data_IF_836967855871
#
_entry.id   IF_836967855871
#
_cell.length_a   1.000
_cell.length_b   1.000
_cell.length_c   1.000
_cell.angle_alpha   90.00
_cell.angle_beta   90.00
_cell.angle_gamma   90.00
#
_symmetry.space_group_name_H-M   'P 1'
#
loop_
_entity.id
_entity.type
_entity.pdbx_description
1 polymer ?
#
# COMPACT_ATOMS: atom_id res chain seq x y z
N UNK A 1 -16.87 -8.87 28.91
CA UNK A 1 -16.52 -10.23 29.22
C UNK A 1 -15.58 -10.42 27.94
N UNK A 2 -14.55 -10.24 28.33
CA UNK A 2 -13.36 -10.85 27.06
C UNK A 2 -13.23 -12.35 26.76
N UNK A 3 -13.60 -12.74 25.28
CA UNK A 3 -13.17 -14.22 25.35
C UNK A 3 -11.89 -14.53 25.12
N UNK A 4 -11.29 -15.34 25.91
CA UNK A 4 -10.17 -16.62 25.78
C UNK A 4 -10.21 -17.11 24.87
N UNK A 5 -9.13 -17.47 24.12
CA UNK A 5 -9.06 -18.28 22.84
C UNK A 5 -7.90 -19.36 23.38
N UNK A 6 -7.99 -20.49 23.49
CA UNK A 6 -7.51 -21.82 23.88
C UNK A 6 -6.49 -21.84 22.28
N UNK A 7 -5.01 -22.21 22.50
CA UNK A 7 -4.17 -22.23 21.53
C UNK A 7 -4.28 -23.80 21.15
N UNK A 8 -4.12 -23.22 19.68
CA UNK A 8 -3.97 -25.12 18.82
C UNK A 8 -2.76 -24.54 17.95
N UNK A 9 -2.12 -25.71 17.81
CA UNK A 9 -0.96 -26.22 17.36
C UNK A 9 -1.31 -25.66 15.55
N UNK A 10 -0.83 -25.39 14.80
CA UNK A 10 -1.02 -25.28 13.18
C UNK A 10 -0.90 -26.71 12.12
N UNK A 11 -1.85 -27.30 11.52
CA UNK A 11 -1.61 -28.54 11.12
C UNK A 11 -1.36 -28.03 9.34
N UNK A 12 -0.73 -28.82 8.48
CA UNK A 12 -0.45 -28.54 7.22
C UNK A 12 -1.47 -29.16 6.53
N UNK A 13 -2.21 -28.31 5.99
CA UNK A 13 -3.40 -28.68 5.16
C UNK A 13 -3.01 -29.94 4.08
N UNK A 14 -1.92 -29.66 3.38
CA UNK A 14 -1.41 -30.72 2.10
C UNK A 14 -0.14 -31.09 2.35
N UNK A 15 0.57 -32.13 3.06
CA UNK A 15 1.59 -33.00 3.42
C UNK A 15 2.02 -33.62 2.75
N UNK A 16 2.92 -32.94 1.59
CA UNK A 16 3.54 -33.53 0.33
C UNK A 16 2.38 -34.85 -0.04
N UNK A 17 1.47 -34.71 -0.87
CA UNK A 17 0.85 -35.35 -1.40
C UNK A 17 1.41 -36.46 -2.01
N UNK A 18 1.05 -37.97 -2.16
CA UNK A 18 1.88 -38.77 -3.25
C UNK A 18 1.71 -38.39 -4.62
N UNK A 19 0.66 -37.53 -5.17
CA UNK A 19 0.93 -36.42 -6.12
C UNK A 19 1.23 -35.38 -6.25
N UNK A 20 2.18 -34.73 -5.26
CA UNK A 20 2.82 -33.52 -5.54
C UNK A 20 4.64 -34.00 -5.59
N UNK A 21 4.61 -35.13 -4.82
CA UNK A 21 5.97 -36.09 -4.80
C UNK A 21 6.56 -36.63 -6.51
N UNK A 22 7.93 -36.38 -6.65
CA UNK A 22 8.39 -36.54 -7.76
C UNK A 22 9.81 -37.33 -7.55
N UNK A 23 10.34 -38.08 -8.49
CA UNK A 23 11.88 -38.93 -8.47
C UNK A 23 12.67 -37.80 -8.56
N UNK A 24 13.47 -37.61 -7.59
CA UNK A 24 14.39 -36.75 -7.83
C UNK A 24 15.32 -37.39 -8.98
N UNK A 25 15.70 -38.41 -9.13
CA UNK A 25 16.49 -38.87 -9.73
C UNK A 25 16.04 -39.19 -11.34
N UNK A 26 14.58 -39.66 -11.75
CA UNK A 26 14.20 -39.31 -12.81
C UNK A 26 13.78 -37.70 -13.37
N UNK A 27 13.90 -36.89 -12.45
CA UNK A 27 14.22 -35.61 -12.87
C UNK A 27 15.33 -34.99 -13.87
N UNK A 28 16.36 -35.53 -12.69
CA UNK A 28 17.75 -35.48 -13.06
C UNK A 28 18.53 -35.90 -14.22
N UNK A 29 17.82 -37.36 -14.74
CA UNK A 29 17.98 -38.13 -15.83
C UNK A 29 17.40 -37.16 -16.96
N UNK A 30 16.48 -36.54 -16.94
CA UNK A 30 15.28 -36.43 -18.23
C UNK A 30 16.45 -34.52 -18.47
N UNK A 31 16.38 -33.98 -17.27
CA UNK A 31 17.00 -32.71 -17.32
C UNK A 31 18.49 -32.93 -18.12
N UNK A 32 19.21 -34.03 -17.37
CA UNK A 32 20.93 -34.37 -18.40
C UNK A 32 20.30 -34.52 -19.33
N UNK A 33 19.55 -35.46 -20.07
CA UNK A 33 19.46 -35.79 -21.67
C UNK A 33 19.06 -34.82 -22.35
N UNK A 34 17.94 -33.94 -21.82
CA UNK A 34 17.69 -32.36 -22.59
C UNK A 34 18.30 -31.79 -23.15
N UNK A 35 19.38 -31.43 -21.63
CA UNK A 35 21.11 -30.50 -21.95
C UNK A 35 21.87 -31.19 -22.82
N UNK A 36 21.96 -32.50 -22.92
CA UNK A 36 22.65 -32.85 -24.11
C UNK A 36 21.82 -33.14 -25.52
N UNK A 37 20.60 -32.62 -25.59
CA UNK A 37 19.99 -32.31 -26.83
C UNK A 37 20.26 -31.45 -27.81
N UNK A 38 19.21 -30.94 -28.60
CA UNK A 38 19.47 -29.93 -29.45
C UNK A 38 18.60 -28.08 -29.14
N UNK A 39 19.12 -27.15 -28.67
CA UNK A 39 18.44 -26.08 -28.78
C UNK A 39 17.40 -26.32 -29.74
N UNK A 40 16.18 -25.91 -29.07
CA UNK A 40 14.75 -25.49 -30.20
C UNK A 40 14.53 -24.34 -30.57
N UNK A 41 14.41 -23.81 -29.51
CA UNK A 41 14.02 -21.96 -29.23
C UNK A 41 14.80 -21.54 -28.53
N UNK A 42 15.48 -20.35 -29.10
CA UNK A 42 16.39 -19.80 -28.18
C UNK A 42 15.91 -18.25 -28.20
N UNK A 43 14.73 -17.66 -27.47
CA UNK A 43 14.55 -16.23 -27.35
C UNK A 43 14.44 -15.21 -26.49
N UNK A 44 15.04 -13.80 -26.30
CA UNK A 44 15.02 -12.76 -25.52
C UNK A 44 14.04 -12.11 -25.09
N UNK A 45 13.20 -12.13 -23.88
CA UNK A 45 12.19 -11.27 -23.77
C UNK A 45 13.03 -9.81 -23.02
N UNK A 46 12.45 -8.86 -24.32
CA UNK A 46 12.58 -7.52 -23.85
C UNK A 46 12.63 -7.09 -22.68
N UNK A 47 13.22 -5.96 -22.04
CA UNK A 47 12.36 -5.41 -20.78
C UNK A 47 11.11 -4.93 -20.77
N UNK A 48 10.30 -4.70 -19.74
CA UNK A 48 8.78 -4.42 -19.97
C UNK A 48 7.93 -4.99 -21.65
N UNK A 49 8.02 -6.12 -21.67
CA UNK A 49 7.29 -6.79 -22.76
C UNK A 49 7.10 -8.95 -22.11
N UNK A 50 6.78 -9.21 -22.69
CA UNK A 50 6.47 -10.52 -22.52
C UNK A 50 6.33 -11.15 -24.28
N UNK A 51 6.18 -12.69 -24.23
CA UNK A 51 6.20 -13.68 -25.27
C UNK A 51 6.03 -14.25 -24.97
N UNK A 52 5.40 -15.26 -25.53
CA UNK A 52 4.83 -16.63 -25.93
C UNK A 52 5.52 -17.68 -26.58
N UNK A 53 5.55 -18.86 -26.01
CA UNK A 53 6.48 -20.29 -26.78
C UNK A 53 5.86 -21.34 -26.27
N UNK A 54 5.96 -21.85 -26.58
CA UNK A 54 5.26 -23.59 -26.46
C UNK A 54 6.59 -24.55 -26.48
N UNK A 55 6.14 -25.34 -25.14
CA UNK A 55 6.54 -26.28 -24.28
C UNK A 55 5.98 -27.95 -24.80
N UNK A 56 6.34 -28.75 -25.67
CA UNK A 56 6.45 -29.93 -25.76
C UNK A 56 7.01 -30.76 -25.47
N UNK A 57 6.03 -32.28 -25.25
CA UNK A 57 6.31 -33.39 -24.24
C UNK A 57 8.23 -33.83 -24.46
N UNK A 58 8.49 -33.98 -23.28
CA UNK A 58 10.32 -34.13 -23.13
C UNK A 58 11.14 -32.35 -23.54
N UNK A 59 10.51 -31.90 -23.39
CA UNK A 59 11.19 -30.64 -23.81
C UNK A 59 11.14 -30.19 -22.13
N UNK A 60 12.66 -28.91 -22.19
CA UNK A 60 13.45 -28.70 -21.01
C UNK A 60 13.57 -26.79 -21.05
N UNK A 61 12.56 -26.35 -20.52
CA UNK A 61 12.77 -24.73 -20.57
C UNK A 61 13.18 -24.50 -19.73
N UNK A 62 14.43 -24.19 -20.16
CA UNK A 62 15.43 -22.58 -18.94
C UNK A 62 15.01 -21.41 -19.13
N UNK A 63 14.86 -20.73 -18.29
CA UNK A 63 14.74 -19.10 -18.17
C UNK A 63 15.92 -18.64 -17.54
N UNK A 64 16.72 -17.54 -17.44
CA UNK A 64 17.84 -17.31 -17.38
C UNK A 64 18.18 -15.69 -17.49
N UNK A 65 19.10 -15.12 -16.56
CA UNK A 65 18.98 -13.57 -17.03
C UNK A 65 20.89 -13.17 -17.60
N UNK A 66 20.99 -12.87 -18.75
CA UNK A 66 21.96 -12.80 -19.33
C UNK A 66 23.01 -11.11 -19.14
N UNK A 67 22.08 -10.10 -18.26
CA UNK A 67 22.14 -9.03 -18.36
C UNK A 67 22.20 -8.93 -17.06
N UNK A 68 21.79 -9.18 -16.64
CA UNK A 68 21.65 -8.71 -14.79
C UNK A 68 20.30 -9.08 -14.58
N UNK A 69 19.98 -8.51 -12.71
CA UNK A 69 18.79 -8.88 -11.59
C UNK A 69 17.76 -8.58 -12.70
N UNK A 70 16.77 -9.49 -12.91
CA UNK A 70 15.72 -9.15 -13.79
C UNK A 70 14.60 -10.24 -13.08
N UNK A 71 13.26 -9.74 -12.48
CA UNK A 71 12.18 -10.86 -12.09
C UNK A 71 11.10 -10.98 -12.91
N UNK A 72 10.82 -12.31 -13.31
CA UNK A 72 9.57 -12.35 -14.49
C UNK A 72 8.14 -13.41 -13.89
N UNK A 73 6.96 -12.75 -15.11
CA UNK A 73 5.77 -13.22 -14.42
C UNK A 73 5.37 -14.31 -15.51
N UNK A 74 5.22 -15.58 -14.92
CA UNK A 74 4.78 -16.51 -15.72
C UNK A 74 3.47 -17.31 -15.41
N UNK A 75 2.84 -17.18 -16.78
CA UNK A 75 1.70 -17.78 -17.30
C UNK A 75 1.61 -19.43 -18.00
N UNK A 76 0.92 -20.35 -17.71
CA UNK A 76 1.07 -21.55 -18.67
C UNK A 76 -0.76 -21.76 -18.77
N UNK A 77 -0.24 -22.19 -19.67
CA UNK A 77 -1.59 -22.64 -20.85
C UNK A 77 -1.57 -24.00 -21.04
N UNK A 78 -2.95 -25.18 -20.93
CA UNK A 78 -2.41 -25.84 -21.84
C UNK A 78 -2.98 -25.89 -23.66
N UNK A 79 -1.88 -26.09 -24.43
CA UNK A 79 -1.92 -26.09 -25.65
C UNK A 79 -2.87 -26.28 -26.36
N UNK A 80 -3.79 -26.96 -26.31
CA UNK A 80 -4.72 -28.09 -27.07
C UNK A 80 -6.20 -27.78 -26.58
N UNK A 81 -6.62 -26.25 -25.40
CA UNK A 81 -7.45 -25.82 -24.65
C UNK A 81 -7.08 -24.43 -23.35
N UNK A 82 -6.50 -23.91 -24.22
CA UNK A 82 -5.75 -22.74 -23.68
C UNK A 82 -6.92 -22.07 -22.89
N UNK A 83 -8.08 -21.58 -23.01
CA UNK A 83 -9.19 -21.27 -22.19
C UNK A 83 -9.79 -21.78 -21.02
N UNK A 84 -9.24 -22.92 -21.09
CA UNK A 84 -10.19 -23.77 -20.42
C UNK A 84 -8.90 -24.56 -19.12
N UNK A 85 -7.48 -24.67 -19.59
CA UNK A 85 -6.96 -25.34 -18.79
C UNK A 85 -5.89 -24.05 -18.63
N UNK A 86 -5.81 -23.90 -17.44
CA UNK A 86 -4.18 -22.69 -17.31
C UNK A 86 -3.71 -22.95 -16.06
N UNK A 87 -2.50 -22.85 -15.50
CA UNK A 87 -1.93 -22.81 -14.16
C UNK A 87 -2.95 -22.46 -13.14
N UNK A 88 -2.97 -22.31 -12.07
CA UNK A 88 -3.37 -22.28 -10.84
C UNK A 88 -2.54 -22.19 -9.74
N UNK A 89 -2.14 -20.81 -9.65
CA UNK A 89 -1.07 -20.23 -8.26
C UNK A 89 -1.91 -20.62 -6.80
N UNK A 90 -3.47 -20.41 -6.84
CA UNK A 90 -3.83 -20.59 -5.08
C UNK A 90 -3.79 -22.39 -4.83
N UNK A 91 -4.11 -23.08 -6.11
CA UNK A 91 -3.81 -24.17 -5.30
C UNK A 91 -2.52 -24.90 -5.61
N UNK A 92 -1.84 -24.49 -5.93
CA UNK A 92 -0.36 -25.12 -6.30
C UNK A 92 0.25 -24.24 -4.97
N UNK A 93 -0.18 -23.15 -4.60
CA UNK A 93 0.44 -22.60 -3.06
C UNK A 93 -0.27 -23.26 -1.72
N UNK A 94 -1.39 -23.87 -2.38
CA UNK A 94 -2.10 -24.89 -0.96
C UNK A 94 -1.09 -26.30 -1.11
N UNK A 95 -0.73 -26.65 -1.91
CA UNK A 95 -0.40 -28.33 -2.56
C UNK A 95 1.39 -28.07 -1.68
N UNK A 96 2.08 -26.69 -2.12
CA UNK A 96 3.46 -26.49 -2.10
C UNK A 96 3.85 -25.72 -0.76
N UNK A 97 3.83 -24.48 -1.39
CA UNK A 97 4.22 -23.25 -0.68
C UNK A 97 3.99 -21.72 -1.04
N UNK A 98 4.15 -20.60 0.04
CA UNK A 98 3.96 -19.18 -0.61
C UNK A 98 4.55 -19.17 -1.83
N UNK A 99 5.95 -20.23 -1.82
CA UNK A 99 7.65 -19.98 -2.72
C UNK A 99 7.65 -21.22 -3.35
N UNK A 100 7.54 -21.56 -4.95
CA UNK A 100 8.04 -22.80 -5.31
C UNK A 100 9.86 -23.34 -5.20
N UNK A 101 9.62 -24.19 -4.77
CA UNK A 101 11.65 -25.34 -4.52
C UNK A 101 11.24 -26.25 -6.00
N UNK A 102 12.67 -26.46 -6.20
CA UNK A 102 13.47 -27.28 -7.17
C UNK A 102 12.25 -29.05 -6.36
N UNK A 103 11.91 -29.63 -7.45
CA UNK A 103 11.09 -30.53 -7.88
C UNK A 103 8.96 -30.39 -7.03
N UNK A 104 8.61 -28.91 -7.49
CA UNK A 104 7.47 -28.68 -7.04
C UNK A 104 7.04 -28.42 -7.86
N UNK A 105 5.47 -29.04 -8.30
CA UNK A 105 4.72 -28.65 -9.40
C UNK A 105 3.50 -27.52 -9.94
N UNK A 106 3.78 -27.15 -10.98
CA UNK A 106 2.82 -25.84 -11.63
C UNK A 106 1.04 -27.05 -11.74
N UNK A 107 0.26 -26.68 -10.71
CA UNK A 107 -0.87 -27.56 -11.21
C UNK A 107 -1.84 -26.41 -11.68
N UNK A 108 -2.95 -27.22 -12.24
CA UNK A 108 -3.69 -26.51 -13.59
C UNK A 108 -5.22 -26.56 -12.81
N UNK A 109 -6.18 -25.54 -13.11
CA UNK A 109 -7.18 -25.10 -12.42
C UNK A 109 -8.15 -26.16 -12.96
N UNK A 110 -9.46 -25.63 -11.98
CA UNK A 110 -10.22 -27.28 -11.89
C UNK A 110 -11.00 -26.67 -13.24
N UNK A 111 -12.00 -27.87 -13.87
CA UNK A 111 -12.03 -28.96 -12.92
C UNK A 111 -10.76 -30.08 -13.22
N UNK A 112 -9.48 -29.83 -13.88
CA UNK A 112 -8.72 -30.20 -14.56
C UNK A 112 -7.28 -30.92 -13.53
N UNK A 113 -7.17 -29.86 -12.56
CA UNK A 113 -6.14 -30.09 -11.49
C UNK A 113 -5.04 -31.31 -12.07
N UNK A 114 -4.19 -30.81 -12.23
CA UNK A 114 -3.19 -32.05 -13.17
C UNK A 114 -1.86 -31.15 -12.82
N UNK A 115 -0.92 -31.74 -12.83
CA UNK A 115 0.58 -31.07 -12.68
C UNK A 115 0.78 -30.50 -14.91
N UNK A 116 0.94 -29.41 -14.67
CA UNK A 116 1.47 -28.89 -15.94
C UNK A 116 2.90 -29.22 -15.98
N UNK A 117 3.76 -28.14 -15.56
CA UNK A 117 4.91 -28.53 -15.33
C UNK A 117 5.46 -28.87 -14.07
N UNK A 118 7.41 -29.07 -14.10
CA UNK A 118 7.96 -29.51 -12.40
C UNK A 118 9.10 -28.82 -12.53
N UNK A 119 8.85 -27.94 -12.04
CA UNK A 119 9.97 -26.86 -11.40
C UNK A 119 11.73 -27.84 -11.08
N UNK A 120 12.39 -28.35 -11.93
CA UNK A 120 13.54 -28.89 -11.87
C UNK A 120 14.64 -28.87 -11.76
N UNK A 121 15.22 -27.33 -11.68
CA UNK A 121 16.14 -26.55 -11.49
C UNK A 121 16.11 -25.26 -10.69
N UNK A 122 17.21 -24.90 -9.71
CA UNK A 122 16.80 -23.05 -9.33
C UNK A 122 18.55 -23.57 -9.17
N UNK A 123 19.31 -22.27 -10.00
CA UNK A 123 20.63 -21.73 -9.61
C UNK A 123 20.38 -20.95 -8.23
N UNK A 124 19.74 -20.49 -7.66
CA UNK A 124 19.38 -19.74 -6.31
C UNK A 124 18.50 -20.52 -5.36
N UNK A 125 18.38 -21.84 -5.28
CA UNK A 125 17.89 -22.80 -4.49
C UNK A 125 18.17 -22.59 -3.00
N UNK A 126 19.65 -22.19 -2.81
CA UNK A 126 20.38 -21.94 -1.58
C UNK A 126 20.45 -20.86 -0.68
N UNK A 127 19.30 -19.62 -1.33
CA UNK A 127 18.12 -19.25 -0.83
C UNK A 127 17.69 -18.91 0.34
N UNK A 128 17.15 -20.17 0.13
CA UNK A 128 16.08 -20.60 1.72
C UNK A 128 14.62 -19.21 1.71
N UNK A 129 14.63 -19.71 2.98
CA UNK A 129 13.62 -18.03 3.64
C UNK A 129 14.40 -17.31 4.39
N UNK A 130 14.51 -16.35 4.10
CA UNK A 130 15.47 -15.04 5.09
C UNK A 130 14.59 -14.41 6.38
N UNK A 131 15.41 -14.02 7.06
CA UNK A 131 15.36 -13.69 8.26
C UNK A 131 13.48 -12.57 8.74
N UNK A 132 13.35 -11.80 7.67
CA UNK A 132 11.80 -11.00 7.47
C UNK A 132 10.95 -11.93 6.94
N UNK A 133 11.16 -13.36 6.42
CA UNK A 133 10.35 -14.41 6.00
C UNK A 133 9.67 -14.45 4.05
N UNK A 134 11.87 -14.07 3.68
CA UNK A 134 10.92 -13.72 2.33
C UNK A 134 11.67 -14.96 1.27
N UNK A 135 10.61 -15.84 0.41
CA UNK A 135 11.84 -16.44 -0.32
C UNK A 135 11.74 -16.23 -2.05
N UNK A 136 12.03 -17.22 -2.97
CA UNK A 136 12.02 -16.84 -4.07
C UNK A 136 10.96 -17.42 -5.05
N UNK A 137 10.49 -16.99 -6.09
CA UNK A 137 9.55 -17.63 -6.84
C UNK A 137 8.18 -18.04 -6.39
N UNK A 138 7.66 -16.81 -6.37
CA UNK A 138 6.48 -16.81 -5.31
C UNK A 138 5.40 -17.09 -6.52
N UNK A 139 4.44 -17.93 -5.37
CA UNK A 139 2.63 -18.00 -5.98
C UNK A 139 1.74 -17.56 -5.13
N UNK A 140 2.34 -16.45 -4.18
CA UNK A 140 1.66 -15.34 -3.45
C UNK A 140 0.79 -14.26 -4.00
N UNK A 141 1.79 -13.75 -4.88
CA UNK A 141 1.09 -12.36 -5.87
C UNK A 141 0.30 -12.64 -7.05
N UNK A 142 -0.13 -11.51 -7.44
CA UNK A 142 -1.14 -11.98 -8.84
C UNK A 142 -0.40 -11.48 -10.09
N UNK A 143 -0.17 -10.52 -10.13
CA UNK A 143 0.79 -9.80 -11.33
C UNK A 143 1.10 -8.29 -10.52
N UNK A 144 1.96 -7.35 -10.77
CA UNK A 144 2.17 -5.67 -11.53
C UNK A 144 0.39 -5.79 -12.34
N UNK A 145 -0.39 -4.78 -12.41
CA UNK A 145 -0.97 -4.13 -13.64
C UNK A 145 -1.75 -3.04 -13.33
N UNK A 146 -2.37 -2.50 -14.37
CA UNK A 146 -3.04 -0.73 -14.58
C UNK A 146 -3.96 -0.53 -13.30
N UNK A 147 -4.98 -1.32 -13.12
CA UNK A 147 -5.77 -1.34 -12.25
C UNK A 147 -6.17 -0.81 -11.06
N UNK A 148 -4.81 -1.60 -10.11
CA UNK A 148 -4.34 -1.56 -8.60
C UNK A 148 -3.61 -0.10 -9.06
N UNK A 149 -3.10 0.32 -9.98
CA UNK A 149 -1.87 1.43 -10.21
C UNK A 149 -3.17 2.66 -9.98
N UNK A 150 -4.10 2.34 -11.06
CA UNK A 150 -5.20 3.55 -11.01
C UNK A 150 -6.18 3.70 -9.84
N UNK A 151 -5.98 3.11 -9.19
CA UNK A 151 -6.91 2.81 -7.88
C UNK A 151 -6.07 3.79 -6.66
N UNK A 152 -4.58 3.26 -6.72
CA UNK A 152 -4.07 3.96 -5.57
C UNK A 152 -3.68 5.31 -6.40
N UNK A 153 -3.48 5.83 -7.39
CA UNK A 153 -2.99 7.01 -8.11
C UNK A 153 -3.59 7.88 -8.24
N UNK A 154 -5.20 7.65 -8.72
CA UNK A 154 -5.69 7.98 -9.47
C UNK A 154 -5.20 8.36 -11.55
N UNK A 155 -3.93 8.29 -11.37
CA UNK A 155 -3.39 8.37 -12.77
C UNK A 155 -3.50 7.16 -13.84
N UNK A 156 -3.64 6.62 -14.45
CA UNK A 156 -3.73 5.73 -15.91
C UNK A 156 -2.23 5.86 -16.40
N UNK A 157 -2.09 4.36 -16.57
CA UNK A 157 -0.89 3.48 -16.72
C UNK A 157 -1.30 2.16 -18.17
N UNK A 158 -0.12 2.03 -18.71
CA UNK A 158 -0.07 0.55 -19.83
C UNK A 158 1.19 0.47 -19.86
N UNK A 159 1.80 0.44 -18.56
CA UNK A 159 3.34 -0.29 -18.48
C UNK A 159 3.96 -1.51 -17.88
N UNK A 160 2.48 -2.66 -17.36
CA UNK A 160 2.57 -3.79 -16.64
C UNK A 160 2.64 -4.57 -17.37
N UNK A 161 3.12 -5.67 -16.26
CA UNK A 161 2.78 -7.33 -16.22
C UNK A 161 1.91 -7.50 -16.78
N UNK A 162 0.64 -7.47 -16.27
CA UNK A 162 -0.83 -7.91 -16.98
C UNK A 162 -1.14 -7.48 -18.07
N UNK A 163 -0.75 -5.91 -18.28
CA UNK A 163 -0.36 -5.21 -20.25
C UNK A 163 0.20 -5.95 -21.14
N UNK A 164 1.39 -6.44 -20.62
CA UNK A 164 2.29 -7.21 -21.21
C UNK A 164 2.05 -8.65 -21.93
N UNK A 165 1.72 -9.53 -20.75
CA UNK A 165 0.81 -10.70 -21.51
C UNK A 165 -0.69 -10.39 -21.47
N UNK A 166 -1.16 -9.34 -21.41
CA UNK A 166 -2.29 -9.76 -22.16
C UNK A 166 -2.29 -9.79 -24.04
N UNK A 167 -1.24 -8.41 -24.11
CA UNK A 167 -0.69 -7.86 -25.76
C UNK A 167 -0.45 -9.02 -25.82
N UNK A 168 0.33 -9.97 -25.59
CA UNK A 168 1.54 -11.45 -26.02
C UNK A 168 0.47 -12.52 -26.26
N UNK A 169 -1.04 -12.87 -25.63
CA UNK A 169 -1.55 -13.84 -25.69
C UNK A 169 -2.94 -13.57 -26.66
N UNK A 170 -2.97 -12.33 -27.15
CA UNK A 170 -4.15 -12.21 -28.95
C UNK A 170 -3.76 -12.97 -29.39
N UNK A 171 -1.88 -13.18 -30.02
CA UNK A 171 -1.62 -13.40 -31.08
C UNK A 171 -2.19 -14.74 -31.26
N UNK A 172 -2.40 -15.68 -30.21
CA UNK A 172 -3.00 -16.96 -29.65
C UNK A 172 -3.87 -16.82 -29.71
N UNK A 173 -5.30 -16.22 -30.05
CA UNK A 173 -6.81 -15.83 -29.91
C UNK A 173 -7.53 -15.25 -28.78
N UNK A 174 -6.14 -15.96 -27.28
CA UNK A 174 -6.71 -15.52 -26.13
C UNK A 174 -7.05 -14.19 -25.82
N UNK A 175 -7.42 -13.39 -24.54
CA UNK A 175 -8.36 -12.33 -24.20
C UNK A 175 -7.39 -12.09 -22.92
N UNK A 176 -7.81 -10.76 -22.24
CA UNK A 176 -7.40 -10.33 -20.83
C UNK A 176 -7.72 -11.43 -19.70
N UNK A 177 -9.33 -11.94 -20.14
CA UNK A 177 -9.50 -12.82 -19.18
C UNK A 177 -9.03 -14.43 -18.64
N UNK A 178 -7.88 -14.65 -19.83
CA UNK A 178 -7.34 -15.71 -19.94
C UNK A 178 -6.38 -15.52 -19.01
N UNK A 179 -5.30 -14.00 -19.18
CA UNK A 179 -4.47 -13.87 -18.12
C UNK A 179 -4.70 -14.30 -16.54
N UNK A 180 -4.17 -14.78 -15.80
CA UNK A 180 -4.36 -15.24 -14.80
C UNK A 180 -2.88 -14.91 -13.63
N UNK A 181 -3.33 -15.12 -12.81
CA UNK A 181 -2.28 -15.27 -11.13
C UNK A 181 -0.92 -16.07 -11.74
N UNK A 182 0.40 -15.19 -11.43
CA UNK A 182 1.28 -15.42 -12.55
C UNK A 182 2.15 -16.67 -11.19
N UNK A 183 3.26 -17.05 -11.73
CA UNK A 183 4.43 -17.86 -11.12
C UNK A 183 5.85 -16.64 -11.18
N UNK A 184 5.80 -15.93 -9.76
CA UNK A 184 6.91 -14.45 -10.20
C UNK A 184 8.40 -14.89 -9.52
N UNK A 185 9.03 -15.61 -10.71
CA UNK A 185 10.25 -16.01 -10.87
C UNK A 185 11.25 -15.38 -10.72
N UNK A 186 12.15 -15.31 -9.74
CA UNK A 186 13.49 -14.29 -8.87
C UNK A 186 12.87 -13.46 -8.15
N UNK A 187 11.15 -13.39 -7.72
CA UNK A 187 10.84 -12.53 -7.34
C UNK A 187 11.22 -12.91 -5.98
N UNK A 188 11.61 -12.20 -5.05
CA UNK A 188 11.73 -11.99 -3.52
C UNK A 188 10.54 -11.67 -2.27
N UNK A 189 9.91 -12.44 -1.97
CA UNK A 189 8.85 -11.91 -1.11
C UNK A 189 8.09 -12.73 -0.08
N UNK A 190 7.32 -11.98 0.82
CA UNK A 190 7.04 -13.04 1.73
C UNK A 190 5.39 -11.81 2.41
N UNK A 191 5.24 -12.19 3.83
CA UNK A 191 4.16 -11.69 4.69
C UNK A 191 5.03 -11.51 5.59
N UNK A 192 4.82 -10.04 5.93
CA UNK A 192 5.03 -9.09 7.25
C UNK A 192 4.83 -9.99 8.87
N UNK A 193 5.77 -10.33 9.34
CA UNK A 193 5.58 -10.80 10.34
C UNK A 193 4.35 -10.51 11.47
N UNK A 194 4.43 -8.94 11.75
CA UNK A 194 3.80 -8.19 12.19
C UNK A 194 2.53 -7.55 11.71
N UNK A 195 2.03 -7.45 10.76
CA UNK A 195 0.77 -6.64 10.29
C UNK A 195 0.58 -8.29 9.01
N UNK A 196 0.91 -9.26 8.79
CA UNK A 196 0.77 -10.45 7.71
C UNK A 196 0.57 -9.21 6.35
N UNK A 197 1.60 -8.59 5.69
CA UNK A 197 1.07 -7.87 4.66
C UNK A 197 1.85 -8.15 3.67
N UNK A 198 1.33 -8.50 2.49
CA UNK A 198 2.55 -8.62 1.11
C UNK A 198 3.58 -7.79 1.07
N UNK A 199 4.95 -8.07 1.12
CA UNK A 199 6.45 -7.42 0.89
C UNK A 199 7.13 -8.12 -0.42
N UNK A 200 7.67 -7.01 -1.56
CA UNK A 200 8.79 -7.52 -2.01
C UNK A 200 10.19 -6.89 -1.34
N UNK A 201 11.33 -7.62 -1.89
CA UNK A 201 12.77 -6.97 -1.78
C UNK A 201 12.93 -6.96 -3.07
N UNK A 202 14.26 -6.65 -3.12
CA UNK A 202 15.40 -6.89 -4.22
C UNK A 202 15.74 -8.48 -3.99
N UNK A 203 15.34 -8.78 -6.16
CA UNK A 203 16.13 -9.57 -5.81
C UNK A 203 17.47 -9.95 -6.27
N UNK A 204 17.81 -11.79 -5.30
CA UNK A 204 19.36 -11.65 -4.89
C UNK A 204 19.74 -12.23 -6.63
N UNK A 205 19.19 -12.48 -7.77
CA UNK A 205 19.08 -12.94 -8.84
C UNK A 205 20.59 -11.96 -9.40
N UNK A 206 21.37 -12.89 -9.86
CA UNK A 206 22.30 -12.40 -10.86
C UNK A 206 22.52 -12.38 -12.13
N UNK A 207 23.54 -12.14 -13.05
CA UNK A 207 23.99 -12.91 -14.55
C UNK A 207 23.98 -13.69 -14.40
N UNK A 208 23.66 -14.47 -15.15
CA UNK A 208 24.13 -15.93 -15.42
C UNK A 208 23.08 -16.94 -14.69
N UNK A 209 22.41 -16.67 -13.45
CA UNK A 209 20.89 -17.15 -12.46
C UNK A 209 19.96 -18.07 -13.78
N UNK A 210 19.31 -18.70 -13.21
CA UNK A 210 18.23 -19.63 -14.58
C UNK A 210 17.60 -20.11 -13.26
N UNK A 211 16.50 -20.79 -13.87
CA UNK A 211 15.40 -22.00 -13.60
C UNK A 211 15.52 -22.81 -14.50
N UNK A 212 14.99 -24.10 -14.54
CA UNK A 212 14.94 -25.32 -15.75
C UNK A 212 13.26 -25.62 -15.41
N UNK A 213 12.77 -26.07 -16.41
CA UNK A 213 11.02 -26.38 -16.05
C UNK A 213 11.04 -27.09 -17.26
N UNK A 214 9.99 -28.49 -16.78
CA UNK A 214 10.21 -29.43 -17.52
C UNK A 214 8.45 -29.51 -18.06
N UNK A 215 7.70 -29.92 -18.83
CA UNK A 215 6.60 -29.81 -19.13
C UNK A 215 6.24 -31.72 -18.57
N UNK A 216 4.71 -31.89 -17.40
CA UNK A 216 4.43 -32.80 -17.27
C UNK A 216 3.33 -33.71 -18.41
N UNK A 217 3.46 -34.76 -18.57
CA UNK A 217 2.64 -35.69 -19.43
C UNK A 217 0.88 -35.32 -19.27
N UNK A 218 0.05 -34.91 -20.40
CA UNK A 218 -1.58 -35.31 -20.15
C UNK A 218 -1.43 -36.61 -20.15
N UNK A 219 -2.22 -36.84 -18.65
CA UNK A 219 -2.57 -38.32 -19.02
C UNK A 219 -4.07 -38.42 -19.93
N UNK A 220 -4.80 -37.94 -20.05
CA UNK A 220 -5.95 -38.03 -21.29
C UNK A 220 -5.22 -37.26 -22.87
N UNK A 221 -4.18 -37.54 -22.66
CA UNK A 221 -3.95 -37.50 -24.30
C UNK A 221 -2.83 -38.98 -24.33
N UNK A 222 -2.89 -39.80 -24.22
CA UNK A 222 -1.90 -41.18 -24.50
C UNK A 222 -2.81 -41.37 -25.92
N UNK A 223 -3.57 -40.67 -26.01
CA UNK A 223 -4.57 -41.78 -27.70
C UNK A 223 -4.71 -40.71 -28.36
N UNK A 224 -4.06 -39.58 -28.80
CA UNK A 224 -4.85 -38.99 -29.65
C UNK A 224 -2.89 -37.97 -30.29
N UNK A 225 -2.31 -38.51 -31.17
CA UNK A 225 -1.28 -38.34 -32.33
C UNK A 225 -1.94 -37.40 -32.99
N UNK A 226 -1.53 -36.43 -33.45
CA UNK A 226 -2.20 -35.31 -35.03
C UNK A 226 -3.15 -33.81 -34.45
N UNK A 227 -2.56 -33.17 -33.86
CA UNK A 227 -2.57 -31.44 -33.69
C UNK A 227 -1.46 -30.83 -33.47
N UNK A 228 -0.84 -30.49 -35.22
CA UNK A 228 0.11 -29.62 -34.66
C UNK A 228 -0.54 -28.29 -34.84
N UNK A 229 -0.23 -27.33 -33.71
CA UNK A 229 -0.08 -25.77 -33.65
C UNK A 229 1.10 -25.62 -34.75
N UNK A 230 1.15 -24.69 -35.46
CA UNK A 230 2.18 -24.23 -36.37
C UNK A 230 3.09 -23.73 -35.39
N UNK A 231 4.69 -23.87 -35.42
CA UNK A 231 6.05 -23.46 -34.56
C UNK A 231 6.06 -22.07 -35.56
N UNK A 232 5.72 -21.25 -35.02
CA UNK A 232 6.17 -19.98 -35.01
C UNK A 232 7.19 -19.32 -35.86
N UNK A 233 7.45 -19.31 -36.85
CA UNK A 233 8.92 -19.01 -37.38
C UNK A 233 8.94 -17.53 -37.22
N UNK A 234 9.58 -17.20 -36.07
CA UNK A 234 9.62 -16.16 -36.14
C UNK A 234 10.99 -15.30 -36.71
N UNK A 235 10.75 -14.18 -37.56
CA UNK A 235 11.49 -13.66 -38.22
C UNK A 235 12.27 -13.03 -37.23
N UNK A 236 13.79 -13.28 -37.65
CA UNK A 236 14.49 -12.52 -36.67
C UNK A 236 14.50 -11.16 -37.24
N UNK A 237 14.18 -10.35 -35.85
CA UNK A 237 14.29 -8.66 -35.93
C UNK A 237 14.85 -8.45 -34.98
N UNK A 238 16.40 -8.35 -35.00
CA UNK A 238 17.34 -7.90 -33.95
C UNK A 238 17.84 -6.27 -34.46
N UNK A 239 16.93 -5.50 -33.65
CA UNK A 239 17.23 -4.15 -33.73
C UNK A 239 18.39 -4.02 -32.88
N UNK A 240 19.14 -3.72 -33.29
CA UNK A 240 20.87 -3.58 -33.10
C UNK A 240 20.58 -1.74 -32.48
N UNK A 241 21.10 -0.77 -31.50
CA UNK A 241 21.45 0.83 -31.18
C UNK A 241 19.93 1.21 -31.41
N UNK A 242 19.71 2.26 -30.07
CA UNK A 242 18.94 2.78 -29.53
C UNK A 242 19.66 3.50 -28.09
N UNK A 243 19.59 4.70 -28.29
CA UNK A 243 20.26 5.50 -26.55
C UNK A 243 19.08 4.71 -25.53
N UNK A 244 19.81 3.80 -24.53
CA UNK A 244 19.46 2.83 -23.36
C UNK A 244 18.84 4.05 -22.26
N UNK A 245 17.63 4.35 -22.33
CA UNK A 245 17.51 4.65 -20.75
C UNK A 245 17.66 3.88 -19.72
N UNK A 246 18.42 4.48 -18.60
CA UNK A 246 18.90 3.80 -17.93
C UNK A 246 17.87 3.58 -16.69
N UNK A 247 17.64 2.22 -16.30
CA UNK A 247 16.45 2.21 -15.13
C UNK A 247 15.42 1.04 -15.30
N UNK A 248 15.40 -0.10 -15.53
CA UNK A 248 14.32 -1.06 -14.94
C UNK A 248 15.41 -2.35 -14.25
N UNK A 249 15.69 -2.78 -13.45
CA UNK A 249 16.82 -3.20 -12.50
C UNK A 249 16.37 -4.50 -11.43
N UNK A 250 14.88 -4.04 -11.44
CA UNK A 250 14.10 -4.45 -9.98
C UNK A 250 13.98 -3.48 -8.80
N UNK A 251 14.55 -2.40 -9.02
CA UNK A 251 14.78 -1.48 -7.93
C UNK A 251 13.56 -0.64 -8.24
N UNK A 252 12.81 -0.63 -9.16
CA UNK A 252 11.21 0.05 -9.38
C UNK A 252 10.73 -0.48 -8.28
N UNK A 253 10.31 -1.26 -7.59
CA UNK A 253 9.56 -1.51 -5.75
C UNK A 253 10.27 -0.08 -4.90
N UNK A 254 11.34 0.32 -5.13
CA UNK A 254 11.64 1.27 -4.10
C UNK A 254 10.81 2.70 -4.50
N UNK A 255 10.98 2.69 -6.18
CA UNK A 255 10.06 3.60 -6.28
C UNK A 255 8.02 3.70 -5.93
N UNK A 256 7.89 2.48 -6.22
CA UNK A 256 6.55 1.59 -5.74
C UNK A 256 6.30 1.97 -4.32
N UNK A 257 7.26 1.44 -3.46
CA UNK A 257 7.19 1.42 -2.14
C UNK A 257 7.12 3.26 -1.67
N UNK A 258 8.02 3.68 -2.09
CA UNK A 258 8.16 5.17 -1.82
C UNK A 258 6.77 5.88 -2.39
N UNK A 259 5.97 5.83 -3.91
CA UNK A 259 5.37 6.15 -4.26
C UNK A 259 3.99 5.54 -2.91
N UNK A 260 3.70 4.55 -2.67
CA UNK A 260 2.75 3.80 -2.45
C UNK A 260 3.01 4.61 -0.46
N UNK A 261 3.95 4.68 0.22
CA UNK A 261 4.44 5.42 1.27
C UNK A 261 3.80 6.54 1.52
N UNK A 262 4.17 7.08 0.23
CA UNK A 262 4.02 8.84 0.11
C UNK A 262 2.36 9.17 0.09
N UNK A 263 1.52 8.20 -0.51
CA UNK A 263 0.38 8.13 -0.69
C UNK A 263 -0.72 7.49 0.61
N UNK A 264 -0.01 7.12 1.71
CA UNK A 264 -0.32 6.34 2.56
C UNK A 264 0.27 7.86 3.73
N UNK A 265 1.21 8.32 3.78
CA UNK A 265 1.35 9.38 4.49
C UNK A 265 0.45 10.53 4.22
N UNK A 266 0.36 10.65 3.11
CA UNK A 266 -0.54 11.32 2.74
C UNK A 266 -1.99 11.51 3.18
N UNK A 267 -2.63 10.50 2.84
CA UNK A 267 -4.27 9.99 3.02
C UNK A 267 -4.22 10.34 4.67
N UNK A 268 -3.14 9.89 5.39
CA UNK A 268 -3.33 9.57 6.75
C UNK A 268 -2.83 10.87 7.37
N UNK A 269 -2.63 11.62 7.05
CA UNK A 269 -1.99 13.15 7.72
C UNK A 269 -3.47 13.69 7.00
N UNK A 270 -3.97 13.50 6.07
CA UNK A 270 -5.87 13.67 5.45
C UNK A 270 -6.69 13.79 6.68
N UNK A 271 -6.71 12.45 7.20
CA UNK A 271 -8.12 11.94 7.86
C UNK A 271 -7.80 12.89 8.70
N UNK A 272 -6.35 12.88 9.93
CA UNK A 272 -6.26 13.57 10.84
C UNK A 272 -6.37 15.00 10.91
N UNK A 273 -6.08 15.26 9.95
CA UNK A 273 -6.10 16.55 9.33
C UNK A 273 -7.65 17.21 9.59
N UNK A 274 -8.26 16.51 9.04
CA UNK A 274 -10.10 16.58 9.25
C UNK A 274 -10.62 16.69 10.85
N UNK A 275 -9.66 15.76 11.11
CA UNK A 275 -10.34 15.77 12.84
C UNK A 275 -10.18 16.74 13.63
N UNK A 276 -9.15 17.29 13.01
CA UNK A 276 -8.64 18.43 14.48
C UNK A 276 -9.69 19.42 14.10
N UNK A 277 -9.52 19.70 12.15
CA UNK A 277 -10.58 20.78 11.95
C UNK A 277 -11.77 20.41 12.38
N UNK A 278 -12.62 18.97 12.76
CA UNK A 278 -14.04 19.06 13.60
C UNK A 278 -13.96 18.73 14.67
N UNK A 279 -12.96 18.73 15.49
CA UNK A 279 -12.58 19.35 17.19
C UNK A 279 -12.74 20.33 17.44
N UNK A 280 -11.81 21.38 16.52
CA UNK A 280 -11.62 22.75 15.82
C UNK A 280 -13.39 23.31 16.36
N UNK A 281 -14.32 22.65 15.41
CA UNK A 281 -15.80 22.99 14.98
C UNK A 281 -16.25 23.00 16.47
N UNK A 282 -16.31 21.87 17.17
CA UNK A 282 -16.44 21.54 18.32
C UNK A 282 -16.02 22.30 19.37
N UNK A 283 -15.24 22.89 19.58
CA UNK A 283 -15.21 23.71 20.75
C UNK A 283 -15.12 25.14 19.90
N UNK A 284 -15.63 25.98 18.95
CA UNK A 284 -15.92 26.63 18.51
C UNK A 284 -17.75 26.57 18.69
N UNK A 285 -18.44 25.88 19.12
CA UNK A 285 -19.53 25.65 19.12
C UNK A 285 -20.12 25.80 20.51
N UNK A 286 -19.08 25.36 21.92
CA UNK A 286 -18.62 25.71 22.59
C UNK A 286 -18.47 27.15 23.16
N UNK A 287 -17.85 27.60 22.63
CA UNK A 287 -17.82 29.29 22.50
C UNK A 287 -18.75 29.51 22.52
N UNK A 288 -18.90 29.55 20.91
CA UNK A 288 -20.18 30.31 20.32
C UNK A 288 -21.48 30.22 21.44
N UNK A 289 -21.78 28.54 22.43
CA UNK A 289 -22.86 28.88 23.11
C UNK A 289 -22.21 30.04 24.66
N UNK A 290 -21.18 30.18 25.07
CA UNK A 290 -20.38 30.98 25.60
C UNK A 290 -20.83 32.76 25.16
N UNK A 291 -20.64 32.93 23.93
CA UNK A 291 -20.92 33.77 23.37
C UNK A 291 -22.37 34.55 23.10
N UNK A 292 -23.36 33.27 23.08
CA UNK A 292 -24.99 33.10 22.90
C UNK A 292 -25.31 34.32 23.38
N UNK A 293 -25.50 34.19 25.07
CA UNK A 293 -25.73 35.43 26.32
C UNK A 293 -25.60 36.55 25.27
N UNK A 294 -24.59 37.31 25.46
CA UNK A 294 -24.12 38.29 24.84
C UNK A 294 -24.59 38.81 23.37
N UNK A 295 -24.83 38.14 22.67
CA UNK A 295 -24.80 37.75 21.22
C UNK A 295 -26.73 38.10 21.64
N UNK A 296 -27.32 37.41 22.57
CA UNK A 296 -28.84 37.40 22.16
C UNK A 296 -29.35 39.00 22.98
N UNK A 297 -28.35 39.43 24.07
CA UNK A 297 -28.56 40.65 24.73
C UNK A 297 -28.47 42.31 23.62
N UNK A 298 -27.62 41.61 22.71
CA UNK A 298 -27.01 42.60 21.40
C UNK A 298 -28.61 42.82 20.83
N UNK A 299 -29.34 41.54 20.41
CA UNK A 299 -30.18 41.46 19.89
C UNK A 299 -31.70 41.98 20.48
N UNK A 300 -31.54 41.84 22.04
CA UNK A 300 -32.46 42.50 22.07
C UNK A 300 -33.43 41.53 22.82
N UNK A 301 -33.43 39.96 22.97
CA UNK A 301 -34.02 38.86 23.16
C UNK A 301 -33.77 38.47 24.37
N UNK A 302 -34.60 38.47 25.36
CA UNK A 302 -34.48 38.08 26.54
C UNK A 302 -34.73 36.70 27.31
N UNK A 303 -33.69 36.10 27.73
CA UNK A 303 -34.26 34.41 28.11
C UNK A 303 -33.87 34.30 29.55
N UNK A 304 -34.79 34.09 30.21
CA UNK A 304 -34.77 33.92 31.90
C UNK A 304 -33.61 33.12 32.19
N UNK A 305 -33.59 31.62 31.80
CA UNK A 305 -32.72 30.62 31.79
C UNK A 305 -30.97 31.04 31.80
N UNK A 306 -31.20 31.63 30.91
CA UNK A 306 -29.30 32.16 30.56
C UNK A 306 -28.89 33.84 30.84
N UNK A 307 -29.92 34.42 31.88
CA UNK A 307 -29.34 35.07 32.73
C UNK A 307 -29.15 34.82 33.58
N UNK A 308 -30.14 33.65 34.10
CA UNK A 308 -29.48 32.79 35.85
C UNK A 308 -28.43 32.28 35.86
N UNK A 309 -27.86 31.97 34.53
CA UNK A 309 -26.69 31.49 34.96
C UNK A 309 -25.23 32.35 34.89
N UNK A 310 -25.30 33.96 34.56
CA UNK A 310 -24.31 34.84 35.18
C UNK A 310 -23.68 35.09 33.81
N UNK A 311 -23.86 34.47 33.14
CA UNK A 311 -22.10 34.38 32.68
C UNK A 311 -21.38 35.56 31.84
N UNK A 312 -20.13 34.57 32.43
CA UNK A 312 -19.28 36.58 32.46
C UNK A 312 -19.01 37.17 30.63
N UNK A 313 -19.19 38.44 31.16
CA UNK A 313 -19.16 38.82 29.73
C UNK A 313 -18.39 38.50 28.71
N UNK A 314 -18.25 38.58 27.57
CA UNK A 314 -17.41 38.23 26.70
C UNK A 314 -16.14 39.07 26.30
N UNK A 315 -14.84 38.93 26.60
CA UNK A 315 -13.10 39.83 25.76
C UNK A 315 -13.46 39.32 24.71
N UNK A 316 -12.98 40.21 24.05
CA UNK A 316 -12.66 40.58 22.18
C UNK A 316 -12.02 39.20 21.35
N UNK A 317 -11.22 38.59 22.27
CA UNK A 317 -10.29 37.82 21.99
C UNK A 317 -11.14 36.47 21.68
N UNK A 318 -12.30 36.30 22.37
CA UNK A 318 -13.00 34.93 22.04
C UNK A 318 -14.14 35.04 21.02
N UNK A 319 -14.39 36.68 21.00
CA UNK A 319 -15.20 36.87 19.09
C UNK A 319 -13.87 36.12 18.22
N UNK A 320 -12.72 36.66 18.17
CA UNK A 320 -11.45 36.76 17.16
C UNK A 320 -11.44 35.24 16.91
N UNK A 321 -11.75 34.51 18.03
CA UNK A 321 -10.79 33.16 17.79
C UNK A 321 -11.85 32.54 17.09
N UNK A 322 -13.03 32.72 17.31
CA UNK A 322 -14.30 32.36 16.75
C UNK A 322 -13.98 32.37 14.99
N UNK A 323 -13.45 33.44 14.96
CA UNK A 323 -13.15 33.70 13.27
C UNK A 323 -11.97 32.84 12.75
N UNK A 324 -11.31 31.97 13.56
CA UNK A 324 -10.69 31.47 12.75
C UNK A 324 -11.47 30.01 12.44
N UNK A 325 -12.65 29.63 12.74
CA UNK A 325 -13.18 28.21 11.56
C UNK A 325 -13.63 28.45 10.57
N UNK A 326 -13.64 29.52 9.69
CA UNK A 326 -13.63 29.91 8.76
C UNK A 326 -12.09 29.59 7.56
N UNK A 327 -11.07 29.50 8.35
CA UNK A 327 -9.94 29.04 8.00
C UNK A 327 -10.29 27.94 7.23
N UNK A 328 -10.96 26.83 8.03
CA UNK A 328 -11.06 25.79 7.80
C UNK A 328 -11.53 25.40 6.23
N UNK A 329 -11.92 26.23 5.60
CA UNK A 329 -12.17 26.46 4.17
C UNK A 329 -10.64 25.98 3.13
N UNK A 330 -9.86 27.12 3.61
CA UNK A 330 -8.60 26.81 2.79
C UNK A 330 -8.01 25.65 3.31
N UNK A 331 -8.02 25.23 4.60
CA UNK A 331 -7.61 23.59 4.78
C UNK A 331 -8.38 22.62 4.20
N UNK A 332 -9.42 22.52 4.17
CA UNK A 332 -10.18 21.42 3.13
C UNK A 332 -10.87 21.20 1.72
N UNK A 333 -10.40 22.64 1.29
CA UNK A 333 -9.95 22.94 0.01
C UNK A 333 -9.00 22.29 -0.74
N UNK A 334 -7.51 22.53 0.25
CA UNK A 334 -6.47 22.10 0.11
C UNK A 334 -6.31 20.71 0.07
N UNK A 335 -7.34 20.26 1.29
CA UNK A 335 -6.93 18.67 1.37
C UNK A 335 -7.70 18.19 0.20
N UNK A 336 -8.58 18.25 -0.31
CA UNK A 336 -9.34 18.26 -1.62
C UNK A 336 -8.45 18.40 -2.93
N UNK A 337 -7.72 19.18 -3.04
CA UNK A 337 -6.91 19.54 -4.24
C UNK A 337 -5.68 19.41 -4.39
N UNK A 338 -4.98 18.52 -3.08
CA UNK A 338 -4.11 19.07 -2.71
C UNK A 338 -2.88 20.54 -3.07
N UNK A 339 -3.33 21.70 -2.52
CA UNK A 339 -3.25 22.92 -2.89
C UNK A 339 -2.37 23.58 -2.15
N UNK A 340 -0.65 23.36 -2.30
CA UNK A 340 0.07 23.94 -1.47
C UNK A 340 -0.19 25.22 -0.99
N UNK A 341 -0.43 25.90 -1.97
CA UNK A 341 -0.57 27.22 -1.43
C UNK A 341 -1.71 27.88 -0.64
N UNK A 342 -2.83 26.90 -0.90
CA UNK A 342 -4.18 27.12 0.32
C UNK A 342 -3.67 26.27 1.19
N UNK A 343 -2.51 25.63 1.36
CA UNK A 343 -2.85 25.14 2.92
C UNK A 343 -1.69 26.11 3.75
N UNK A 344 -0.83 26.58 3.09
CA UNK A 344 -0.05 27.82 3.66
C UNK A 344 -0.61 28.35 4.04
N UNK A 345 -1.93 29.19 3.46
CA UNK A 345 -2.96 30.30 3.67
C UNK A 345 -3.77 29.71 5.02
N UNK A 346 -4.09 28.35 5.12
CA UNK A 346 -4.85 27.83 6.46
C UNK A 346 -3.60 28.02 7.30
N UNK A 347 -2.50 27.58 7.21
CA UNK A 347 -1.37 27.54 8.43
C UNK A 347 -0.84 28.97 8.86
N UNK A 348 -1.00 29.95 7.93
CA UNK A 348 -0.66 30.90 8.49
C UNK A 348 -1.92 31.43 9.42
N UNK A 349 -2.77 31.07 8.72
CA UNK A 349 -4.36 31.87 9.33
C UNK A 349 -4.78 31.20 10.54
N UNK A 350 -3.98 29.88 11.06
CA UNK A 350 -4.26 29.21 12.17
C UNK A 350 -3.00 29.79 13.38
N UNK A 351 -2.33 30.14 12.85
CA UNK A 351 -0.90 30.73 13.39
C UNK A 351 -1.16 31.81 13.61
N UNK A 352 -2.15 32.55 12.86
CA UNK A 352 -2.54 34.11 13.68
C UNK A 352 -3.28 34.32 14.23
N UNK A 353 -4.94 33.65 13.90
CA UNK A 353 -5.98 34.33 14.44
C UNK A 353 -6.80 33.22 15.41
N UNK A 354 -5.79 31.72 15.63
CA UNK A 354 -6.33 31.13 16.21
C UNK A 354 -5.50 30.87 17.60
N UNK A 355 -4.04 31.29 17.09
CA UNK A 355 -2.81 31.22 18.52
C UNK A 355 -3.18 32.14 18.84
N UNK A 356 -3.40 33.54 18.56
CA UNK A 356 -2.51 34.77 19.25
C UNK A 356 -3.87 35.19 20.34
N UNK A 357 -5.32 34.86 19.91
CA UNK A 357 -6.37 35.06 21.41
C UNK A 357 -6.07 33.77 22.24
N UNK A 358 -5.86 32.85 21.83
CA UNK A 358 -5.51 31.82 22.98
C UNK A 358 -3.77 32.25 24.06
N UNK A 359 -3.04 32.82 23.02
CA UNK A 359 -1.91 33.76 23.61
C UNK A 359 -2.17 35.03 24.68
N UNK A 360 -3.35 36.05 24.04
CA UNK A 360 -3.82 36.67 24.98
C UNK A 360 -4.36 36.03 26.08
N UNK A 361 -5.48 35.40 26.03
CA UNK A 361 -6.48 34.47 26.82
C UNK A 361 -4.97 33.94 28.51
N UNK A 362 -4.21 33.31 28.08
CA UNK A 362 -3.01 33.11 28.80
C UNK A 362 -2.47 34.30 30.04
N UNK A 363 -2.30 35.17 29.40
CA UNK A 363 -1.36 36.66 29.69
C UNK A 363 -2.56 37.29 30.36
N UNK A 364 -4.01 37.12 30.04
CA UNK A 364 -4.99 38.15 30.67
C UNK A 364 -5.27 37.08 32.05
N UNK A 365 -5.40 35.84 32.36
CA UNK A 365 -5.77 34.78 33.74
C UNK A 365 -4.14 34.71 33.97
N UNK A 366 -3.41 35.22 33.83
CA UNK A 366 -1.80 34.15 34.48
C UNK A 366 -1.80 34.34 35.36
N UNK A 367 -2.01 36.13 36.34
CA UNK A 367 -2.51 36.24 37.69
C UNK A 367 -3.57 35.02 38.38
N UNK A 368 -4.60 35.28 38.04
CA UNK A 368 -5.87 34.89 38.98
C UNK A 368 -5.09 33.06 38.84
N UNK A 369 -4.69 32.38 37.66
CA UNK A 369 -4.43 31.46 37.73
C UNK A 369 -3.69 31.15 38.62
N UNK A 370 -1.79 32.07 38.55
CA UNK A 370 -0.87 31.59 39.34
C UNK A 370 -1.23 31.71 40.68
N UNK A 371 -2.04 32.93 41.37
CA UNK A 371 -2.78 33.06 42.86
C UNK A 371 -3.64 32.16 43.13
N UNK A 372 -4.25 31.37 42.31
CA UNK A 372 -5.41 30.05 42.65
C UNK A 372 -4.07 28.64 43.46
N UNK A 373 -3.30 28.58 42.17
CA UNK A 373 -2.33 27.07 42.15
C UNK A 373 -1.39 27.48 43.36
N UNK A 374 -0.96 28.76 44.02
CA UNK A 374 -0.10 29.32 45.30
C UNK A 374 -1.71 29.52 46.24
N UNK A 375 -2.37 29.04 46.47
CA UNK A 375 -3.22 29.02 47.76
C UNK A 375 -2.67 28.37 48.37
N UNK A 376 -3.11 28.69 49.91
CA UNK A 376 -3.02 27.79 51.12
C UNK A 376 -3.85 26.97 51.21
N UNK A 377 -4.12 25.34 51.91
CA UNK A 377 -5.01 24.57 52.38
C UNK A 377 -5.82 25.09 53.01
N UNK A 378 -7.22 25.39 52.89
CA UNK A 378 -8.27 25.98 53.23
C UNK A 378 -8.26 27.46 53.50
N UNK A 379 -7.95 28.07 52.37
CA UNK A 379 -8.56 29.46 51.94
C UNK A 379 -9.37 29.32 51.25
N UNK A 380 -10.45 30.29 51.41
CA UNK A 380 -11.77 30.36 50.68
C UNK A 380 -11.98 31.31 49.70
N UNK A 381 -12.05 30.83 48.59
CA UNK A 381 -11.88 31.99 46.77
C UNK A 381 -12.56 33.34 47.41
N UNK A 382 -13.47 33.65 48.27
CA UNK A 382 -13.66 34.78 48.36
C UNK A 382 -13.11 35.58 49.55
N UNK A 383 -12.00 35.24 49.31
CA UNK A 383 -11.05 35.99 50.46
C UNK A 383 -9.52 36.46 49.40
N UNK A 384 -10.08 35.83 47.98
CA UNK A 384 -8.94 36.44 46.68
C UNK A 384 -9.30 37.19 46.15
N UNK A 385 -8.28 38.29 45.75
CA UNK A 385 -8.82 38.51 44.01
C UNK A 385 -9.57 37.89 42.81
N UNK A 386 -9.56 36.58 43.19
CA UNK A 386 -9.50 35.84 41.87
C UNK A 386 -10.57 35.69 41.60
N UNK A 387 -11.37 36.10 40.19
CA UNK A 387 -12.62 35.87 39.49
C UNK A 387 -13.34 34.70 39.50
N UNK A 388 -14.30 34.65 39.74
CA UNK A 388 -14.98 33.57 40.12
C UNK A 388 -16.71 33.53 39.29
N UNK A 389 -16.51 32.40 38.54
CA UNK A 389 -17.85 31.68 38.15
C UNK A 389 -18.82 30.55 38.68
N UNK A 390 -19.67 30.88 39.17
CA UNK A 390 -20.39 29.03 39.80
C UNK A 390 -19.62 28.65 40.48
N UNK A 391 -18.93 29.25 41.37
CA UNK A 391 -18.31 29.09 42.33
C UNK A 391 -16.68 28.08 41.98
N UNK A 392 -16.41 28.45 40.59
CA UNK A 392 -15.15 27.82 40.18
C UNK A 392 -13.95 28.96 39.61
N UNK A 393 -13.22 28.96 39.63
CA UNK A 393 -11.84 30.37 39.32
C UNK A 393 -12.07 30.22 37.65
N UNK A 394 -12.73 31.84 37.42
CA UNK A 394 -13.05 31.66 35.58
C UNK A 394 -11.58 31.30 34.88
N UNK A 395 -10.69 32.03 35.40
CA UNK A 395 -9.45 32.15 34.63
C UNK A 395 -8.95 30.14 34.42
N UNK A 396 -9.25 29.72 35.76
CA UNK A 396 -8.72 28.22 34.95
C UNK A 396 -9.35 27.16 34.36
N UNK A 397 -10.96 27.68 34.19
CA UNK A 397 -11.74 27.42 33.01
C UNK A 397 -11.52 27.41 31.73
N UNK A 398 -10.65 28.28 31.64
CA UNK A 398 -10.34 29.38 30.48
C UNK A 398 -8.76 28.60 30.35
N UNK A 399 -8.10 27.90 31.39
CA UNK A 399 -7.08 27.56 30.97
C UNK A 399 -6.95 26.32 30.41
N UNK A 400 -8.21 25.41 30.36
CA UNK A 400 -8.89 24.09 30.44
C UNK A 400 -9.31 23.97 28.79
N UNK A 401 -10.19 25.20 28.24
CA UNK A 401 -10.09 25.52 27.25
C UNK A 401 -8.92 25.56 26.24
N UNK A 402 -8.14 26.86 26.61
CA UNK A 402 -6.85 26.98 26.01
C UNK A 402 -6.31 26.02 25.77
N UNK A 403 -5.61 24.57 26.59
CA UNK A 403 -5.22 23.44 27.05
C UNK A 403 -5.51 22.93 25.16
N UNK A 404 -6.92 22.54 25.05
CA UNK A 404 -7.54 21.42 24.31
C UNK A 404 -7.60 22.51 23.08
N UNK A 405 -7.74 23.73 22.82
CA UNK A 405 -7.40 24.65 21.36
C UNK A 405 -5.91 24.25 21.33
N UNK A 406 -5.23 24.71 21.89
CA UNK A 406 -3.54 24.84 21.69
C UNK A 406 -3.37 23.08 21.14
N UNK A 407 -4.23 22.06 22.04
CA UNK A 407 -3.44 20.71 21.44
C UNK A 407 -3.98 20.43 20.00
N UNK A 408 -5.38 20.92 19.46
CA UNK A 408 -5.90 21.07 17.83
C UNK A 408 -5.62 21.95 17.42
N UNK A 409 -4.91 23.11 17.80
CA UNK A 409 -4.37 23.67 16.84
C UNK A 409 -3.11 23.58 16.30
N UNK A 410 -2.35 22.56 17.65
CA UNK A 410 -0.97 22.54 17.19
C UNK A 410 -0.81 20.99 16.52
N UNK A 411 -1.84 20.59 16.74
CA UNK A 411 -1.81 19.11 15.69
C UNK A 411 -2.34 19.29 14.47
N UNK A 412 -3.04 20.59 13.81
CA UNK A 412 -3.43 20.89 13.13
C UNK A 412 -2.20 21.42 12.15
N UNK A 413 -1.41 22.46 12.38
CA UNK A 413 -0.31 22.98 11.84
C UNK A 413 0.33 21.65 11.26
N UNK A 414 1.12 20.79 12.54
CA UNK A 414 1.51 19.49 12.42
C UNK A 414 1.54 18.83 11.07
N UNK A 415 0.18 18.34 11.03
CA UNK A 415 -0.24 17.43 9.78
C UNK A 415 -0.36 18.56 8.66
N UNK A 416 -0.53 19.41 8.91
CA UNK A 416 -0.43 20.31 7.96
C UNK A 416 0.88 20.41 7.02
N UNK A 417 2.08 21.02 7.62
CA UNK A 417 3.22 20.30 7.53
C UNK A 417 3.38 19.42 6.63
N UNK A 418 3.27 18.28 7.05
CA UNK A 418 3.44 16.95 6.85
C UNK A 418 2.83 16.39 5.64
N UNK A 419 1.57 17.63 5.05
CA UNK A 419 1.16 16.74 4.08
C UNK A 419 2.10 17.79 3.14
N UNK A 420 2.12 19.10 3.50
CA UNK A 420 3.34 19.99 2.26
C UNK A 420 4.05 19.74 1.82
N UNK A 421 5.15 18.90 3.29
CA UNK A 421 6.36 18.32 2.46
C UNK A 421 5.53 16.94 1.81
N UNK A 422 4.99 16.13 1.68
CA UNK A 422 4.66 14.88 1.34
C UNK A 422 3.60 15.56 -0.11
N UNK A 423 2.80 16.39 -0.58
CA UNK A 423 2.76 17.12 -1.78
C UNK A 423 4.48 17.59 -2.27
N UNK A 424 4.85 18.37 -2.19
CA UNK A 424 5.87 18.80 -2.24
C UNK A 424 6.76 17.57 -3.03
N UNK A 425 7.36 16.21 -2.49
CA UNK A 425 8.00 15.45 -2.97
C UNK A 425 7.46 14.57 -4.01
N UNK A 426 6.10 14.93 -4.02
CA UNK A 426 5.06 14.49 -5.32
C UNK A 426 5.45 14.99 -6.48
N UNK A 427 5.34 16.40 -6.21
CA UNK A 427 5.62 17.77 -7.53
C UNK A 427 6.73 18.01 -8.19
N UNK A 428 8.13 17.44 -7.27
CA UNK A 428 9.56 17.20 -7.58
C UNK A 428 9.63 15.97 -8.03
N UNK A 429 9.23 14.65 -7.81
CA UNK A 429 9.24 13.19 -8.40
C UNK A 429 8.83 13.69 -9.58
N UNK A 430 7.39 14.12 -10.21
CA UNK A 430 6.84 14.23 -11.34
C UNK A 430 7.40 15.83 -11.99
N UNK A 431 8.52 16.02 -12.00
CA UNK A 431 9.30 17.14 -12.59
C UNK A 431 10.77 16.27 -12.98
N UNK A 432 10.92 14.89 -12.44
CA UNK A 432 12.46 14.75 -12.58
C UNK A 432 12.11 13.19 -13.45
N UNK A 433 11.10 12.58 -13.69
CA UNK A 433 10.60 11.89 -14.77
C UNK A 433 10.43 12.39 -15.72
#
# INVERSE_FOLDING_TARGET
MERSFEYFPPTICYDKPAAATVSQEECESRRTRALDGSVVLELIVPKKSAKVWTLQKDDLCRVSLPEGSQVGDLNFWNLDQPRLERFYSGKTRQIHSTHLKTYDRLWSCFPYLRPMATFVRDSLQAYGIDRDGGSLHDVVGTRCDDYIYKLITGEDRHDSCHTYLTEAVKEYGLTEQDVHDTWNIFMCTGFTRDTQQYFCKPSPARKGDYIDTRKNPNPRRASRENSAFPRTNDRTMASRGGPMVIGTDGADFEHRQRVAAHYQISALNKSRLKYCIFFHYLLFFVMLVKLSADILDRLDIFILEIEELQIPTPLWWEYFWCLSVFLSFFGLAAVRGNRINDMKKYMVGISTIAFVPLLYCIFYYLNDVLEYISLEEGTELEDTDIFVWQGYPYGLLWYGFVLLAFQVHFFSLFFAWNLIKAWRARGALKRAQ
#
